data_IF_131934474207
#
_entry.id   IF_131934474207
#
_cell.length_a   1.000
_cell.length_b   1.000
_cell.length_c   1.000
_cell.angle_alpha   90.00
_cell.angle_beta   90.00
_cell.angle_gamma   90.00
#
_symmetry.space_group_name_H-M   'P 1'
#
loop_
_entity.id
_entity.type
_entity.pdbx_description
1 polymer ?
#
# COMPACT_ATOMS: atom_id res chain seq x y z
N UNK A 1 -7.83 -1.88 12.54
CA UNK A 1 -7.07 -1.14 12.20
C UNK A 1 -8.11 -0.28 12.18
N UNK A 2 -9.58 -0.14 11.60
CA UNK A 2 -10.47 0.53 11.88
C UNK A 2 -10.85 1.72 13.61
N UNK A 3 -10.48 0.28 14.22
CA UNK A 3 -10.52 0.98 15.84
C UNK A 3 -9.61 2.14 16.31
N UNK A 4 -8.74 1.80 15.65
CA UNK A 4 -7.49 2.51 15.86
C UNK A 4 -7.17 3.85 14.68
N UNK A 5 -8.36 3.73 13.79
CA UNK A 5 -8.45 4.95 12.67
C UNK A 5 -8.71 6.28 13.22
N UNK A 6 -7.38 7.11 13.51
CA UNK A 6 -7.22 8.44 13.23
C UNK A 6 -7.12 9.54 12.19
N UNK A 7 -8.05 10.07 12.23
CA UNK A 7 -7.71 11.04 10.89
C UNK A 7 -6.50 12.03 10.71
N UNK A 8 -5.89 12.28 11.85
CA UNK A 8 -4.79 13.18 12.78
C UNK A 8 -3.89 12.62 12.44
N UNK A 9 -3.33 11.83 12.35
CA UNK A 9 -2.63 10.60 12.91
C UNK A 9 -1.70 10.93 13.80
N UNK A 10 -2.04 11.11 15.21
CA UNK A 10 -1.43 12.16 16.21
C UNK A 10 -0.08 11.25 17.01
N UNK A 11 0.06 9.61 16.46
CA UNK A 11 0.88 8.94 16.81
C UNK A 11 2.03 9.21 15.99
N UNK A 12 1.83 9.66 14.71
CA UNK A 12 3.52 9.96 14.60
C UNK A 12 4.26 10.62 14.41
N UNK A 13 4.03 11.45 15.33
CA UNK A 13 4.56 12.47 15.91
C UNK A 13 5.97 11.10 17.04
N UNK A 14 5.51 10.40 17.03
CA UNK A 14 5.93 9.24 18.60
C UNK A 14 7.13 8.76 17.64
N UNK A 15 8.56 8.58 18.23
CA UNK A 15 9.70 7.68 17.76
C UNK A 15 9.44 6.35 17.66
N UNK A 16 9.09 5.87 19.02
CA UNK A 16 8.68 4.36 19.31
C UNK A 16 7.46 4.09 18.08
N UNK A 17 6.57 4.28 17.52
CA UNK A 17 5.67 4.38 16.60
C UNK A 17 6.82 4.35 15.57
N UNK A 18 7.46 5.01 14.91
CA UNK A 18 8.40 5.38 13.69
C UNK A 18 9.11 3.75 13.81
N UNK A 19 9.51 3.62 15.04
CA UNK A 19 10.68 2.80 15.03
C UNK A 19 10.12 1.01 14.68
N UNK A 20 8.83 0.74 15.44
CA UNK A 20 7.52 -0.44 15.33
C UNK A 20 7.38 -0.26 13.96
N UNK A 21 6.81 0.58 13.07
CA UNK A 21 6.63 0.88 12.09
C UNK A 21 7.80 0.01 11.04
N UNK A 22 9.21 0.31 11.21
CA UNK A 22 10.29 -0.04 10.33
C UNK A 22 10.73 -1.72 10.71
N UNK A 23 10.60 -2.21 11.77
CA UNK A 23 10.30 -3.57 12.29
C UNK A 23 9.17 -3.93 12.10
N UNK A 24 8.43 -3.99 11.85
CA UNK A 24 7.40 -4.11 11.09
C UNK A 24 7.50 -4.47 9.96
N UNK A 25 8.16 -3.54 8.78
CA UNK A 25 7.99 -3.72 7.52
C UNK A 25 9.72 -4.24 6.95
N UNK A 26 10.63 -4.09 8.25
CA UNK A 26 12.37 -5.37 7.77
C UNK A 26 12.38 -4.85 6.97
N UNK A 27 12.40 -3.36 5.83
CA UNK A 27 13.06 -3.06 4.71
C UNK A 27 13.21 -1.35 4.50
N UNK A 28 13.83 -1.36 5.04
CA UNK A 28 14.42 0.46 4.62
C UNK A 28 13.80 0.88 3.41
N UNK A 29 14.08 0.64 2.21
CA UNK A 29 13.39 1.33 1.18
C UNK A 29 12.22 1.24 1.67
N UNK A 30 11.35 0.51 1.76
CA UNK A 30 9.96 0.25 1.97
C UNK A 30 9.45 1.23 3.06
N UNK A 31 10.05 1.26 3.83
CA UNK A 31 9.69 2.20 5.01
C UNK A 31 9.80 3.48 4.52
N UNK A 32 11.08 3.57 4.25
CA UNK A 32 11.05 5.38 3.36
C UNK A 32 9.97 5.79 3.00
N UNK A 33 9.56 4.91 1.81
CA UNK A 33 8.80 5.06 0.78
C UNK A 33 7.31 5.50 1.50
N UNK A 34 6.77 4.68 2.49
CA UNK A 34 5.70 4.97 3.62
C UNK A 34 6.08 5.61 4.20
N UNK A 35 6.76 6.15 5.41
CA UNK A 35 7.28 7.29 5.96
C UNK A 35 7.11 8.83 5.01
N UNK A 36 7.31 8.67 3.78
CA UNK A 36 6.89 9.79 2.33
C UNK A 36 5.52 10.25 2.40
N UNK A 37 5.07 8.80 2.77
CA UNK A 37 3.08 9.14 2.04
C UNK A 37 2.74 9.51 3.26
N UNK A 38 2.84 9.10 4.51
CA UNK A 38 2.38 9.35 5.76
C UNK A 38 2.72 10.92 5.91
N UNK A 39 4.30 11.89 5.79
CA UNK A 39 4.60 13.14 6.00
C UNK A 39 3.74 13.84 5.07
N UNK A 40 3.78 12.84 3.27
CA UNK A 40 2.73 13.80 2.77
C UNK A 40 1.37 14.42 2.69
N UNK A 41 0.54 13.10 3.29
CA UNK A 41 -1.04 13.44 4.25
C UNK A 41 -1.05 14.18 5.15
N UNK A 42 0.09 14.05 6.26
CA UNK A 42 -0.39 15.21 7.00
C UNK A 42 -0.40 16.35 7.20
N UNK A 43 0.70 16.68 6.19
CA UNK A 43 0.58 18.03 5.27
C UNK A 43 0.00 18.29 3.65
N UNK A 44 -1.29 17.60 4.61
CA UNK A 44 -2.53 17.89 3.15
C UNK A 44 -2.41 17.77 1.95
N UNK A 45 -1.16 17.11 1.67
CA UNK A 45 -1.20 16.84 -0.31
C UNK A 45 -1.96 15.55 -0.51
N UNK A 46 -2.02 14.43 0.40
CA UNK A 46 -3.09 13.61 -0.21
C UNK A 46 -4.31 13.75 0.67
N UNK A 47 -5.17 13.98 0.29
CA UNK A 47 -6.92 13.63 0.89
C UNK A 47 -7.56 12.06 0.55
N UNK A 48 -6.63 10.84 1.20
CA UNK A 48 -7.08 9.69 1.14
C UNK A 48 -7.28 9.34 2.23
N UNK A 49 -7.54 8.47 2.73
CA UNK A 49 -8.16 7.56 3.94
C UNK A 49 -7.13 6.28 4.08
N UNK A 50 -6.52 6.06 2.70
CA UNK A 50 -6.40 4.56 2.94
C UNK A 50 -5.01 4.72 3.73
N UNK A 51 -4.09 5.87 3.64
CA UNK A 51 -2.73 5.70 4.44
C UNK A 51 -3.12 6.18 5.70
N UNK A 52 -4.34 6.53 5.79
CA UNK A 52 -4.36 6.58 7.23
C UNK A 52 -4.65 5.32 8.20
N UNK A 53 -5.43 4.51 7.31
CA UNK A 53 -5.85 3.44 7.84
C UNK A 53 -4.38 2.62 7.66
N UNK A 54 -3.94 2.38 6.37
CA UNK A 54 -2.90 2.06 6.98
C UNK A 54 -1.83 2.29 7.98
N UNK A 55 -1.34 3.26 7.89
CA UNK A 55 -0.85 3.95 9.50
C UNK A 55 -1.66 3.18 10.76
N UNK A 56 -2.55 3.47 11.10
CA UNK A 56 -3.11 2.29 12.34
C UNK A 56 -3.20 1.17 11.84
N UNK A 57 -3.28 0.53 11.00
CA UNK A 57 -2.62 -0.94 11.25
C UNK A 57 -1.53 -1.34 11.66
N UNK A 58 -0.52 -0.26 10.93
CA UNK A 58 1.38 -0.62 11.41
C UNK A 58 1.41 -0.22 12.62
N UNK A 59 1.12 0.61 12.73
CA UNK A 59 1.31 1.49 14.16
C UNK A 59 1.13 0.34 15.39
N UNK A 60 -0.13 -0.40 15.02
CA UNK A 60 -0.53 -1.87 16.41
C UNK A 60 0.15 -3.22 15.75
N UNK A 61 0.90 -2.95 14.92
CA UNK A 61 2.01 -4.48 14.03
C UNK A 61 0.92 -5.11 13.29
N UNK A 62 -0.32 -4.44 13.22
CA UNK A 62 -1.48 -5.90 12.45
C UNK A 62 -1.30 -6.47 11.09
N UNK A 63 -1.57 -7.25 11.02
CA UNK A 63 -1.64 -8.41 10.17
C UNK A 63 -2.33 -8.14 8.70
N UNK A 64 -2.40 -8.36 7.70
CA UNK A 64 -4.01 -8.47 6.89
C UNK A 64 -3.34 -9.94 6.41
N UNK A 65 -4.25 -10.37 6.05
CA UNK A 65 -5.08 -11.75 5.20
C UNK A 65 -5.35 -11.41 4.15
N UNK A 66 -4.53 -11.78 3.17
CA UNK A 66 -4.46 -11.63 1.40
C UNK A 66 -4.38 -12.92 0.72
N UNK A 67 -5.73 -12.95 -0.17
CA UNK A 67 -5.53 -14.16 -1.28
C UNK A 67 -4.80 -14.38 -2.31
N UNK A 68 -4.11 -15.61 -2.10
CA UNK A 68 -2.97 -16.07 -3.27
C UNK A 68 -3.42 -15.27 -4.59
N UNK A 69 -4.49 -15.10 -4.87
CA UNK A 69 -5.19 -14.98 -6.38
C UNK A 69 -5.98 -13.67 -6.33
N UNK A 70 -6.39 -12.98 -7.30
CA UNK A 70 -6.87 -11.43 -7.31
C UNK A 70 -8.23 -12.02 -7.62
N UNK A 71 -9.10 -11.70 -6.32
CA UNK A 71 -10.27 -12.26 -6.27
C UNK A 71 -11.50 -10.60 -6.75
N UNK A 72 -10.93 -9.74 -7.19
CA UNK A 72 -11.97 -8.30 -7.71
C UNK A 72 -11.40 -8.01 -9.05
N UNK A 73 -12.39 -7.52 -9.65
CA UNK A 73 -11.87 -6.57 -10.57
C UNK A 73 -11.73 -5.34 -9.80
N UNK A 74 -11.31 -3.99 -10.62
CA UNK A 74 -11.15 -2.83 -10.57
C UNK A 74 -11.91 -2.00 -11.65
N UNK A 75 -12.84 -1.63 -11.78
CA UNK A 75 -13.85 -0.51 -12.90
C UNK A 75 -13.71 0.77 -12.44
N UNK A 76 -13.33 1.33 -11.69
CA UNK A 76 -12.97 2.34 -11.73
C UNK A 76 -11.77 3.40 -12.36
N UNK A 77 -11.26 2.45 -13.56
CA UNK A 77 -10.05 2.86 -14.61
C UNK A 77 -10.67 3.65 -15.69
N UNK A 78 -10.09 4.72 -16.49
CA UNK A 78 -10.32 5.09 -17.86
C UNK A 78 -11.14 6.39 -17.19
N UNK A 79 -11.74 7.33 -18.79
CA UNK A 79 -12.11 9.00 -18.52
C UNK A 79 -13.29 8.58 -17.58
N UNK A 80 -13.99 8.47 -17.49
CA UNK A 80 -14.75 8.34 -15.74
C UNK A 80 -14.59 8.31 -14.94
N UNK A 81 -13.04 7.94 -14.40
CA UNK A 81 -12.25 7.97 -13.23
C UNK A 81 -11.98 9.16 -12.43
N UNK A 82 -12.40 9.71 -11.29
CA UNK A 82 -11.90 10.69 -10.19
C UNK A 82 -10.25 11.20 -10.96
N UNK A 83 -9.24 9.78 -10.44
CA UNK A 83 -7.71 9.70 -10.09
C UNK A 83 -7.03 8.75 -11.16
N UNK A 84 -7.62 7.76 -11.77
CA UNK A 84 -7.20 6.46 -12.65
C UNK A 84 -7.98 6.72 -13.76
N UNK A 85 -7.39 8.34 -14.89
CA UNK A 85 -7.89 8.01 -15.68
C UNK A 85 -7.43 7.26 -17.06
N UNK A 86 -6.17 6.72 -17.18
CA UNK A 86 -5.60 5.43 -17.87
C UNK A 86 -6.26 4.42 -17.66
N UNK A 87 -7.08 4.15 -18.87
CA UNK A 87 -7.60 2.73 -18.87
C UNK A 87 -6.76 1.37 -19.75
N UNK A 88 -5.32 1.94 -20.24
CA UNK A 88 -4.26 1.10 -20.40
C UNK A 88 -3.16 0.42 -19.52
N UNK A 89 -3.37 0.82 -18.32
CA UNK A 89 -2.74 0.52 -17.26
C UNK A 89 -2.56 -0.83 -16.86
N UNK A 90 -1.43 -1.70 -16.66
CA UNK A 90 -2.03 -3.32 -16.43
C UNK A 90 -2.51 -3.83 -15.60
N UNK A 91 -3.09 -2.62 -14.06
CA UNK A 91 -3.52 -2.65 -13.18
C UNK A 91 -5.25 -2.43 -13.18
N UNK A 92 -5.56 -2.28 -14.86
CA UNK A 92 -6.76 -1.65 -14.97
C UNK A 92 -7.19 -3.41 -15.90
N UNK A 93 -6.14 -4.19 -15.86
CA UNK A 93 -6.90 -5.19 -16.64
C UNK A 93 -6.13 -6.50 -15.87
N UNK A 94 -6.21 -6.66 -14.64
CA UNK A 94 -6.24 -7.63 -13.85
C UNK A 94 -7.16 -8.80 -13.82
N UNK A 95 -6.72 -9.86 -14.34
CA UNK A 95 -8.21 -10.98 -14.42
C UNK A 95 -8.65 -11.21 -12.65
N UNK A 96 -9.67 -11.41 -13.03
CA UNK A 96 -10.01 -12.21 -11.71
C UNK A 96 -9.54 -14.06 -11.94
N UNK A 97 -9.58 -14.39 -10.33
CA UNK A 97 -9.18 -15.88 -10.70
C UNK A 97 -9.83 -16.35 -9.66
N UNK A 98 -10.89 -17.48 -9.63
CA UNK A 98 -11.54 -17.98 -9.22
C UNK A 98 -10.79 -18.93 -7.87
N UNK A 99 -10.80 -19.05 -6.39
CA UNK A 99 -10.67 -19.85 -5.59
C UNK A 99 -10.77 -21.03 -5.42
N UNK A 100 -10.15 -21.83 -5.16
CA UNK A 100 -9.86 -22.96 -5.28
C UNK A 100 -10.27 -23.91 -3.60
N UNK A 101 -11.62 -24.46 -3.13
CA UNK A 101 -11.80 -25.43 -1.75
C UNK A 101 -11.50 -26.69 -1.76
N UNK A 102 -10.43 -27.16 -0.78
CA UNK A 102 -10.50 -26.23 0.60
C UNK A 102 -9.56 -25.51 0.57
N UNK A 103 -9.62 -24.18 0.70
CA UNK A 103 -8.03 -23.20 0.94
C UNK A 103 -7.10 -23.96 1.80
N UNK A 104 -5.92 -23.62 1.53
CA UNK A 104 -4.43 -24.52 2.52
C UNK A 104 -4.72 -22.94 3.57
N UNK A 105 -4.56 -23.44 5.12
CA UNK A 105 -4.51 -22.99 6.12
C UNK A 105 -3.27 -23.08 6.41
N UNK A 106 -2.79 -20.83 6.84
CA UNK A 106 -1.50 -20.95 7.73
C UNK A 106 -1.48 -21.75 9.28
N UNK A 107 -0.23 -22.55 9.38
CA UNK A 107 -0.39 -23.30 10.68
C UNK A 107 -0.05 -22.43 11.69
N UNK A 108 0.68 -21.29 11.07
CA UNK A 108 1.35 -20.16 12.09
C UNK A 108 0.84 -18.54 11.73
N UNK A 109 0.32 -17.89 12.65
CA UNK A 109 0.26 -16.22 12.50
C UNK A 109 1.70 -15.46 12.37
N UNK A 110 2.35 -15.34 11.21
CA UNK A 110 3.88 -14.32 10.81
C UNK A 110 3.24 -13.72 9.82
N UNK A 111 4.17 -12.49 9.52
CA UNK A 111 4.65 -11.70 8.27
C UNK A 111 5.12 -12.62 7.61
N UNK A 112 4.56 -12.41 6.07
CA UNK A 112 5.03 -13.03 4.84
C UNK A 112 5.94 -12.09 4.36
N UNK A 113 7.10 -12.24 4.65
CA UNK A 113 8.27 -11.31 4.05
C UNK A 113 8.72 -11.05 3.29
N UNK A 114 8.10 -12.75 1.93
CA UNK A 114 8.51 -12.31 0.94
C UNK A 114 7.26 -11.33 0.23
N UNK A 115 6.08 -11.89 0.43
CA UNK A 115 4.98 -11.25 -0.11
C UNK A 115 5.19 -9.97 -0.06
N UNK A 116 5.45 -9.11 1.48
CA UNK A 116 6.08 -7.53 1.48
C UNK A 116 7.13 -7.18 0.60
N UNK A 117 8.00 -8.02 0.38
CA UNK A 117 9.02 -7.42 -1.09
C UNK A 117 8.61 -7.41 -1.77
N UNK A 118 7.97 -8.56 -2.78
CA UNK A 118 7.80 -8.74 -4.06
C UNK A 118 5.96 -7.50 -4.10
N UNK A 119 5.37 -7.20 -2.83
CA UNK A 119 4.51 -6.07 -3.24
C UNK A 119 5.25 -4.73 -3.29
N UNK A 120 6.32 -4.53 -2.53
CA UNK A 120 7.00 -3.49 -2.71
C UNK A 120 7.49 -2.86 -3.97
N UNK A 121 8.81 -4.03 -4.17
CA UNK A 121 9.04 -4.03 -5.79
C UNK A 121 8.43 -3.60 -6.67
N UNK A 122 6.95 -4.28 -6.96
CA UNK A 122 6.40 -4.13 -7.99
C UNK A 122 5.27 -3.46 -7.73
N UNK A 123 4.52 -2.47 -6.69
CA UNK A 123 3.68 -1.60 -6.72
C UNK A 123 4.09 -0.62 -5.79
N UNK A 124 4.90 -0.51 -4.79
CA UNK A 124 5.36 0.76 -4.52
C UNK A 124 6.80 1.81 -4.91
N UNK A 125 7.77 0.57 -5.34
CA UNK A 125 9.13 1.38 -5.81
C UNK A 125 8.81 1.66 -7.19
N UNK A 126 8.92 3.10 -7.51
CA UNK A 126 8.78 3.73 -8.67
C UNK A 126 10.19 3.33 -9.22
N UNK A 127 10.18 2.88 -10.23
CA UNK A 127 11.63 3.21 -10.82
C UNK A 127 11.91 4.25 -11.07
N UNK A 128 13.41 4.72 -11.06
CA UNK A 128 14.10 5.92 -11.40
C UNK A 128 13.67 6.60 -12.74
N UNK A 129 13.54 5.37 -13.91
CA UNK A 129 13.29 6.16 -14.99
C UNK A 129 11.85 6.48 -15.32
N UNK A 130 10.96 6.07 -14.59
CA UNK A 130 9.50 6.24 -14.84
C UNK A 130 8.79 7.32 -13.82
N UNK A 131 10.35 8.14 -13.07
CA UNK A 131 9.95 9.00 -12.49
C UNK A 131 10.90 10.33 -13.54
N UNK A 132 11.94 10.09 -14.12
CA UNK A 132 12.19 10.47 -14.91
C UNK A 132 11.37 11.12 -16.20
N UNK A 133 11.03 9.98 -16.81
CA UNK A 133 9.87 9.94 -18.07
C UNK A 133 8.43 11.17 -17.51
N UNK A 134 8.21 10.68 -15.94
CA UNK A 134 6.81 11.75 -15.60
C UNK A 134 7.33 13.41 -15.62
N UNK A 135 9.09 13.56 -15.17
CA UNK A 135 9.31 14.79 -15.17
C UNK A 135 9.36 15.40 -16.88
N UNK A 136 9.72 14.87 -17.78
CA UNK A 136 9.86 14.91 -19.42
C UNK A 136 8.38 14.92 -20.10
N UNK A 137 7.01 14.83 -19.42
CA UNK A 137 5.86 14.60 -20.12
C UNK A 137 5.35 16.16 -19.22
N UNK A 138 6.28 17.11 -18.86
CA UNK A 138 5.54 18.05 -18.52
C UNK A 138 6.65 19.39 -18.55
N UNK A 139 7.65 19.02 -19.20
CA UNK A 139 8.22 19.86 -20.16
C UNK A 139 8.42 19.89 -21.94
#
# INVERSE_FOLDING_TARGET
AWNYYDITMSLWSNPDIKNRIRDVLANNEHYQARKKSFDSTLNGKYDAWDYRWSFARLAQSGLSIVPAVNLISNIGFGEGATHTVSATTQLAQLKTISLYFPINYNQFTAVDRDYDHNYFQNFIKRSKLTKLLSILRFA
#
